data_IF_948065682250
#
_entry.id   IF_948065682250
#
_cell.length_a   1.000
_cell.length_b   1.000
_cell.length_c   1.000
_cell.angle_alpha   90.00
_cell.angle_beta   90.00
_cell.angle_gamma   90.00
#
_symmetry.space_group_name_H-M   'P 1'
#
loop_
_entity.id
_entity.type
_entity.pdbx_description
1 polymer ?
#
# COMPACT_ATOMS: atom_id res chain seq x y z
N UNK A 1 15.10 -8.52 4.76
CA UNK A 1 13.68 -8.25 4.03
C UNK A 1 12.39 -8.23 4.38
N UNK A 2 12.20 -8.78 5.62
CA UNK A 2 10.81 -8.58 6.62
C UNK A 2 10.36 -6.90 6.75
N UNK A 3 11.98 -6.47 6.95
CA UNK A 3 11.59 -4.76 7.57
C UNK A 3 11.76 -3.74 6.23
N UNK A 4 11.58 -4.45 4.80
CA UNK A 4 11.39 -3.51 3.68
C UNK A 4 9.95 -2.97 3.88
N UNK A 5 8.83 -3.28 4.72
CA UNK A 5 7.51 -3.11 4.12
C UNK A 5 6.77 -3.88 4.20
N UNK A 6 7.64 -4.65 2.65
CA UNK A 6 6.38 -5.36 2.06
C UNK A 6 6.16 -6.68 2.82
N UNK A 7 6.49 -7.00 3.86
CA UNK A 7 5.99 -8.48 5.27
C UNK A 7 5.09 -7.79 5.71
N UNK A 8 4.88 -6.15 6.04
CA UNK A 8 3.97 -5.13 6.42
C UNK A 8 3.24 -5.27 5.66
N UNK A 9 3.06 -5.38 3.99
CA UNK A 9 1.73 -5.30 3.27
C UNK A 9 0.91 -6.51 3.06
N UNK A 10 1.89 -7.67 3.92
CA UNK A 10 0.50 -8.97 4.13
C UNK A 10 0.25 -8.75 5.37
N UNK A 11 0.72 -8.27 6.68
CA UNK A 11 -0.04 -8.52 7.83
C UNK A 11 -1.24 -8.09 7.80
N UNK A 12 -2.08 -6.71 6.99
CA UNK A 12 -2.93 -6.50 7.21
C UNK A 12 -3.79 -7.01 5.89
N UNK A 13 -3.49 -8.13 5.20
CA UNK A 13 -4.34 -9.15 4.14
C UNK A 13 -5.27 -9.83 5.32
N UNK A 14 -4.61 -10.43 6.11
CA UNK A 14 -5.23 -11.86 7.07
C UNK A 14 -6.29 -11.35 7.62
N UNK A 15 -6.23 -9.96 8.43
CA UNK A 15 -7.49 -9.41 9.45
C UNK A 15 -8.29 -9.10 8.29
N UNK A 16 -7.87 -8.10 7.27
CA UNK A 16 -8.86 -7.80 6.61
C UNK A 16 -10.02 -9.06 5.82
N UNK A 17 -9.27 -10.42 5.26
CA UNK A 17 -10.16 -10.85 4.95
C UNK A 17 -11.20 -11.56 6.30
N UNK A 18 -10.33 -11.89 7.22
CA UNK A 18 -11.33 -12.72 8.86
C UNK A 18 -12.95 -11.23 8.81
N UNK A 19 -12.22 -10.30 8.84
CA UNK A 19 -13.01 -9.00 8.86
C UNK A 19 -14.41 -9.26 7.96
N UNK A 20 -14.07 -9.45 6.93
CA UNK A 20 -14.89 -9.68 5.37
C UNK A 20 -15.90 -10.81 5.84
N UNK A 21 -15.30 -11.79 6.42
CA UNK A 21 -15.59 -13.22 6.66
C UNK A 21 -16.60 -12.97 7.62
N UNK A 22 -16.50 -12.43 8.73
CA UNK A 22 -17.20 -11.91 9.96
C UNK A 22 -17.97 -11.17 9.11
N UNK A 23 -18.17 -9.86 8.58
CA UNK A 23 -19.63 -9.38 7.93
C UNK A 23 -20.31 -10.12 7.34
N UNK A 24 -19.72 -11.10 5.94
CA UNK A 24 -21.15 -11.83 5.77
C UNK A 24 -21.62 -12.37 6.95
N UNK A 25 -21.41 -13.02 7.80
CA UNK A 25 -21.75 -14.24 8.73
C UNK A 25 -22.78 -13.36 9.29
N UNK A 26 -22.69 -11.58 9.42
CA UNK A 26 -23.51 -10.69 10.21
C UNK A 26 -25.19 -11.22 9.84
N UNK A 27 -25.28 -11.99 8.86
CA UNK A 27 -26.80 -12.11 8.45
C UNK A 27 -27.23 -13.57 9.23
N UNK A 28 -26.08 -14.03 9.94
CA UNK A 28 -26.06 -15.17 11.25
C UNK A 28 -25.63 -14.63 12.52
N UNK A 29 -26.45 -14.41 13.55
CA UNK A 29 -25.71 -13.89 14.55
C UNK A 29 -25.96 -14.88 15.68
N UNK A 30 -26.12 -15.92 15.54
CA UNK A 30 -25.91 -17.49 16.12
C UNK A 30 -24.47 -17.64 15.89
N UNK A 31 -24.26 -17.61 14.61
CA UNK A 31 -22.73 -17.84 14.52
C UNK A 31 -21.93 -16.93 14.85
N UNK A 32 -21.59 -15.76 15.40
CA UNK A 32 -20.78 -14.89 15.60
C UNK A 32 -19.77 -15.25 16.58
N UNK A 33 -20.28 -15.79 17.94
CA UNK A 33 -19.38 -16.97 18.53
C UNK A 33 -18.28 -17.71 17.63
N UNK A 34 -18.99 -18.53 17.26
CA UNK A 34 -18.06 -19.75 16.95
C UNK A 34 -17.04 -19.55 15.68
N UNK A 35 -18.08 -18.57 15.19
CA UNK A 35 -17.04 -17.72 13.89
C UNK A 35 -15.29 -17.22 14.64
N UNK A 36 -15.63 -16.66 15.47
CA UNK A 36 -14.69 -15.57 15.85
C UNK A 36 -13.35 -16.96 16.72
N UNK A 37 -13.79 -17.92 17.34
CA UNK A 37 -13.28 -18.93 17.79
C UNK A 37 -12.41 -19.75 16.84
N UNK A 38 -13.19 -19.98 15.42
CA UNK A 38 -12.74 -20.44 14.26
C UNK A 38 -11.20 -19.64 13.80
N UNK A 39 -12.14 -18.44 13.56
CA UNK A 39 -10.66 -17.43 13.09
C UNK A 39 -9.55 -17.68 14.24
N UNK A 40 -9.59 -16.94 15.35
CA UNK A 40 -8.87 -17.47 16.08
C UNK A 40 -8.20 -18.39 16.41
N UNK A 41 -8.62 -19.44 16.58
CA UNK A 41 -7.73 -20.85 16.15
C UNK A 41 -7.18 -21.23 14.61
N UNK A 42 -7.64 -20.55 13.23
CA UNK A 42 -6.78 -20.81 12.22
C UNK A 42 -5.72 -19.69 12.09
N UNK A 43 -5.90 -18.65 13.37
CA UNK A 43 -4.45 -17.79 13.20
C UNK A 43 -3.07 -18.58 12.63
N UNK A 44 -2.67 -19.93 13.46
CA UNK A 44 -1.62 -20.54 13.13
C UNK A 44 -1.24 -20.79 11.94
N UNK A 45 -2.33 -21.38 11.11
CA UNK A 45 -2.54 -21.41 9.83
C UNK A 45 -2.61 -20.27 8.88
N UNK A 46 -3.04 -19.48 8.92
CA UNK A 46 -2.79 -17.92 8.41
C UNK A 46 -1.18 -17.71 8.74
N UNK A 47 -0.30 -17.79 9.95
CA UNK A 47 0.73 -17.49 10.13
C UNK A 47 2.00 -18.23 8.85
N UNK A 48 1.81 -19.31 8.64
CA UNK A 48 2.32 -20.17 7.35
C UNK A 48 2.14 -19.74 6.09
N UNK A 49 0.64 -19.75 5.53
CA UNK A 49 0.11 -19.16 4.74
C UNK A 49 1.22 -17.24 4.35
N UNK A 50 1.59 -16.72 5.27
CA UNK A 50 2.20 -15.66 5.35
C UNK A 50 3.33 -15.77 5.19
N UNK A 51 4.04 -16.93 5.58
CA UNK A 51 5.35 -17.48 5.50
C UNK A 51 5.60 -17.51 4.12
N UNK A 52 4.48 -18.25 3.40
CA UNK A 52 4.72 -19.09 2.28
C UNK A 52 5.21 -17.57 1.15
N UNK A 53 4.37 -16.76 1.31
CA UNK A 53 3.87 -15.88 0.29
C UNK A 53 5.21 -14.78 0.66
N UNK A 54 5.99 -14.51 1.90
CA UNK A 54 6.77 -13.94 1.65
C UNK A 54 8.60 -14.41 1.51
N UNK A 55 8.18 -16.15 1.47
CA UNK A 55 9.36 -16.81 0.67
C UNK A 55 9.29 -16.46 -0.90
N UNK A 56 7.99 -16.87 -1.25
CA UNK A 56 7.63 -16.28 -2.64
C UNK A 56 8.15 -15.13 -3.07
N UNK A 57 8.24 -13.98 -2.41
CA UNK A 57 8.66 -12.93 -2.45
C UNK A 57 10.58 -12.45 -2.29
N UNK A 58 10.53 -13.27 -1.39
CA UNK A 58 12.08 -13.65 -1.44
C UNK A 58 12.61 -14.16 -2.69
N UNK A 59 12.18 -14.72 -3.52
CA UNK A 59 12.21 -15.38 -4.64
C UNK A 59 12.26 -14.35 -5.68
N UNK A 60 11.27 -13.79 -5.94
CA UNK A 60 11.37 -12.42 -6.87
C UNK A 60 12.15 -11.72 -6.80
N UNK A 61 12.60 -11.21 -5.75
CA UNK A 61 13.75 -10.64 -5.68
C UNK A 61 15.09 -10.89 -5.66
N UNK A 62 15.14 -12.27 -5.67
CA UNK A 62 16.54 -12.98 -5.53
C UNK A 62 16.83 -13.07 -6.77
N UNK A 63 15.95 -13.20 -7.79
CA UNK A 63 15.78 -13.26 -9.42
C UNK A 63 15.87 -11.71 -10.08
N UNK A 64 15.97 -11.02 -9.58
CA UNK A 64 16.26 -9.21 -10.22
C UNK A 64 17.09 -8.49 -9.41
N UNK A 65 17.57 -9.17 -8.04
CA UNK A 65 18.80 -8.24 -7.59
C UNK A 65 20.20 -9.33 -7.03
N UNK A 66 21.13 -8.55 -7.28
CA UNK A 66 22.81 -9.38 -6.57
C UNK A 66 22.33 -9.44 -5.34
N UNK A 67 23.27 -10.60 -4.65
CA UNK A 67 23.28 -10.46 -3.55
C UNK A 67 24.64 -9.73 -2.70
N UNK A 68 25.18 -8.99 -3.23
CA UNK A 68 25.76 -8.12 -2.35
C UNK A 68 24.67 -6.86 -2.06
N UNK A 69 23.50 -6.15 -3.13
CA UNK A 69 22.67 -5.62 -3.58
C UNK A 69 21.41 -5.74 -2.45
N UNK A 70 21.12 -7.16 -2.40
CA UNK A 70 20.01 -7.59 -1.13
C UNK A 70 20.62 -7.49 0.29
N UNK A 71 21.77 -7.55 0.37
CA UNK A 71 22.64 -7.01 1.64
C UNK A 71 22.89 -6.06 1.86
N UNK A 72 22.98 -4.98 1.28
CA UNK A 72 22.70 -3.52 1.75
C UNK A 72 21.45 -3.21 1.32
N UNK A 73 20.64 -3.54 0.91
CA UNK A 73 19.14 -2.85 1.24
C UNK A 73 18.69 -3.74 2.51
N UNK A 74 19.42 -5.27 3.16
CA UNK A 74 18.96 -5.07 4.43
C UNK A 74 19.61 -4.72 5.35
N UNK A 75 20.53 -3.85 5.39
CA UNK A 75 21.33 -3.33 6.36
C UNK A 75 20.68 -1.60 6.72
N UNK A 76 20.25 -1.09 5.23
CA UNK A 76 19.77 0.13 5.41
C UNK A 76 17.97 -0.28 6.03
N UNK A 77 17.37 -1.11 5.74
CA UNK A 77 15.72 -1.48 6.56
C UNK A 77 16.21 -2.09 8.10
N UNK A 78 17.27 -2.24 8.26
CA UNK A 78 17.27 -2.63 9.77
C UNK A 78 17.81 -1.33 10.49
N UNK A 79 18.69 -0.45 9.91
CA UNK A 79 19.02 0.73 10.28
C UNK A 79 17.67 1.52 10.73
N UNK A 80 17.80 2.67 11.91
CA UNK A 80 16.85 3.63 12.52
C UNK A 80 16.21 4.19 11.58
N UNK A 81 16.80 4.90 10.18
CA UNK A 81 16.41 5.81 9.41
C UNK A 81 15.30 5.12 8.11
N UNK A 82 16.04 3.42 8.20
CA UNK A 82 15.20 2.47 7.24
C UNK A 82 13.49 2.18 8.13
N UNK A 83 13.66 2.18 9.17
CA UNK A 83 12.77 1.62 10.18
C UNK A 83 11.72 2.95 9.91
N UNK A 84 12.22 4.10 10.20
CA UNK A 84 11.58 4.98 10.60
C UNK A 84 10.85 5.50 8.86
N UNK A 85 11.50 5.19 8.19
CA UNK A 85 11.14 5.34 6.56
C UNK A 85 10.18 4.69 5.95
N UNK A 86 10.04 3.05 6.62
CA UNK A 86 8.69 2.01 6.50
C UNK A 86 7.87 3.00 7.12
N UNK A 87 7.83 3.33 8.68
CA UNK A 87 6.60 3.81 9.41
C UNK A 87 5.83 4.96 9.03
N UNK A 88 6.69 6.02 8.43
CA UNK A 88 6.57 7.32 8.08
C UNK A 88 5.60 6.70 6.60
N UNK A 89 5.94 6.13 6.01
CA UNK A 89 5.35 5.62 4.64
C UNK A 89 3.37 6.09 4.07
N UNK A 90 2.71 5.61 5.39
CA UNK A 90 1.39 5.27 4.92
C UNK A 90 0.94 7.67 5.06
N UNK A 91 1.64 7.54 5.56
CA UNK A 91 1.06 9.24 6.40
C UNK A 91 1.61 10.16 4.76
N UNK A 92 2.97 9.85 4.39
CA UNK A 92 3.85 10.27 3.51
C UNK A 92 2.78 10.48 1.86
N UNK A 93 2.18 9.03 1.79
CA UNK A 93 1.30 8.73 0.80
C UNK A 93 -0.48 9.68 0.68
N UNK A 94 0.05 9.25 2.06
CA UNK A 94 -1.60 10.11 2.24
C UNK A 94 -1.77 11.65 2.07
N UNK A 95 -0.44 12.41 2.69
CA UNK A 95 -0.40 13.64 2.22
C UNK A 95 0.24 13.87 0.92
N UNK A 96 0.80 12.78 -0.14
CA UNK A 96 0.74 13.28 -1.28
C UNK A 96 -0.32 13.39 -2.16
N UNK A 97 -1.50 12.49 -1.58
CA UNK A 97 -2.59 12.53 -2.45
C UNK A 97 -3.23 13.85 -2.54
N UNK A 98 -2.97 14.41 -1.23
CA UNK A 98 -3.73 15.67 -0.97
C UNK A 98 -2.71 16.69 -1.38
N UNK A 99 -1.47 16.44 -1.53
CA UNK A 99 -0.85 17.36 -2.41
C UNK A 99 -1.01 17.55 -4.14
N UNK A 100 -1.61 16.11 -4.48
CA UNK A 100 -1.68 16.06 -5.75
C UNK A 100 -2.98 16.64 -6.59
N UNK A 101 -4.00 16.42 -5.63
CA UNK A 101 -5.10 16.99 -6.29
C UNK A 101 -4.87 18.31 -6.14
N UNK A 102 -4.04 19.28 -5.23
CA UNK A 102 -4.17 20.76 -4.94
C UNK A 102 -3.57 21.51 -6.04
N UNK A 103 -2.14 20.34 -6.49
CA UNK A 103 -1.27 20.77 -7.80
C UNK A 103 -2.30 20.29 -8.78
N UNK A 104 -3.36 19.44 -8.90
CA UNK A 104 -4.22 19.30 -10.59
C UNK A 104 -4.86 20.50 -10.90
N UNK A 105 -5.46 21.38 -9.74
CA UNK A 105 -6.38 22.11 -9.69
C UNK A 105 -5.45 23.48 -9.95
N UNK A 106 -4.62 23.68 -9.27
CA UNK A 106 -3.76 24.93 -10.15
C UNK A 106 -3.49 24.65 -11.09
N UNK A 107 -2.51 23.65 -11.48
CA UNK A 107 -2.09 23.32 -12.90
C UNK A 107 -3.60 23.33 -14.20
N UNK A 108 -4.70 22.78 -13.91
CA UNK A 108 -5.33 23.13 -14.80
C UNK A 108 -6.04 24.57 -14.90
N UNK A 109 -6.44 25.14 -13.72
CA UNK A 109 -6.47 26.53 -14.11
C UNK A 109 -5.53 27.21 -15.03
N UNK A 110 -4.38 27.26 -14.79
CA UNK A 110 -2.80 27.32 -15.49
C UNK A 110 -3.06 27.08 -16.77
N UNK A 111 -3.40 25.83 -17.45
CA UNK A 111 -3.16 25.04 -18.39
C UNK A 111 -4.83 25.95 -19.17
N UNK A 112 -5.87 26.26 -18.76
CA UNK A 112 -6.92 27.18 -19.41
C UNK A 112 -6.81 28.26 -19.71
N UNK A 113 -5.94 29.19 -19.15
CA UNK A 113 -5.76 30.16 -18.82
C UNK A 113 -4.75 30.85 -20.20
N UNK A 114 -3.79 29.75 -20.07
CA UNK A 114 -2.54 29.60 -21.44
C UNK A 114 -2.81 29.43 -22.46
N UNK A 115 -4.49 28.51 -23.03
CA UNK A 115 -4.81 27.51 -23.85
C UNK A 115 -5.94 28.34 -24.61
N UNK A 116 -6.61 29.45 -23.88
CA UNK A 116 -7.19 30.63 -24.06
C UNK A 116 -6.39 31.76 -24.69
N UNK A 117 -5.60 32.19 -24.16
CA UNK A 117 -4.47 32.97 -24.83
C UNK A 117 -3.80 32.30 -26.21
N UNK A 118 -3.36 31.37 -26.10
CA UNK A 118 -2.26 31.04 -27.33
C UNK A 118 -3.71 30.50 -28.46
N UNK A 119 -4.83 30.28 -28.25
CA UNK A 119 -6.20 30.28 -28.98
C UNK A 119 -6.50 31.84 -29.23
N UNK A 120 -6.64 32.59 -28.96
CA UNK A 120 -6.98 33.94 -28.64
C UNK A 120 -5.86 34.75 -29.95
N UNK A 121 -4.54 34.20 -29.72
CA UNK A 121 -3.52 34.96 -30.88
C UNK A 121 -3.61 34.01 -32.11
N UNK A 122 -4.57 32.97 -32.72
CA UNK A 122 -5.09 32.05 -33.45
C UNK A 122 -6.23 32.42 -33.78
N UNK A 123 -7.07 33.46 -33.48
CA UNK A 123 -8.48 34.02 -33.57
C UNK A 123 -9.36 33.19 -33.27
N UNK A 124 -9.12 31.84 -32.82
CA UNK A 124 -9.98 31.68 -31.85
C UNK A 124 -10.46 31.85 -30.76
N UNK A 125 -11.59 32.34 -30.05
CA UNK A 125 -12.21 33.07 -28.62
C UNK A 125 -12.74 31.59 -27.74
N UNK A 126 -11.73 30.86 -26.63
CA UNK A 126 -12.86 30.09 -26.09
C UNK A 126 -13.19 30.40 -24.74
N UNK A 127 -14.47 30.43 -24.87
CA UNK A 127 -15.17 31.01 -23.10
C UNK A 127 -15.03 30.08 -22.02
#
# INVERSE_FOLDING_TARGET
>A
MFNSGIARSFDSIVPALAEQIKKNAVTRPELAKDLDEVIKGLQPEMELQKQRIIDVAARIYAGRLAEPELKEIVVFFRSPAGKRYVETQPQVLDELVGAMQDWTQEVSEYMMIRVRAEMGKRGHQLQ
#
